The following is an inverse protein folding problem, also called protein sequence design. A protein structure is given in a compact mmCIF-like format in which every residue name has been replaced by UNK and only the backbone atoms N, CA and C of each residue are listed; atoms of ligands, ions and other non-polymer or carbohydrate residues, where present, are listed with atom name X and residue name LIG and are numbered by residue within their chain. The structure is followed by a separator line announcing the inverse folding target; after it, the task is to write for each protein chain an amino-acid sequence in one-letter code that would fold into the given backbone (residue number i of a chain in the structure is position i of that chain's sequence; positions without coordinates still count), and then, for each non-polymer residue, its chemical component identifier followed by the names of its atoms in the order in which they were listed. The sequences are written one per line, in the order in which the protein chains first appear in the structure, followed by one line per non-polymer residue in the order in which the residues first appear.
data_IF_103239549000
#
_entry.id   IF_103239549000
#
_cell.length_a   1.000
_cell.length_b   1.000
_cell.length_c   1.000
_cell.angle_alpha   90.00
_cell.angle_beta   90.00
_cell.angle_gamma   90.00
#
_symmetry.space_group_name_H-M   'P 1'
#
loop_
_entity.id
_entity.type
_entity.pdbx_description
1 polymer ?
#
# COMPACT_ATOMS: atom_id res chain seq x y z
N UNK A 1 -10.11 -19.14 15.04
CA UNK A 1 -10.73 -18.27 15.40
C UNK A 1 -10.27 -16.59 14.40
N UNK A 2 -11.00 -16.33 13.85
CA UNK A 2 -10.29 -15.07 12.56
C UNK A 2 -9.42 -13.80 14.05
N UNK A 3 -8.76 -13.80 13.95
CA UNK A 3 -8.12 -12.42 14.73
C UNK A 3 -8.97 -11.27 14.02
N UNK A 4 -9.72 -10.86 14.73
CA UNK A 4 -10.21 -9.45 15.00
C UNK A 4 -9.52 -8.11 14.88
N UNK A 5 -9.05 -7.50 14.19
CA UNK A 5 -8.20 -6.34 14.29
C UNK A 5 -9.30 -4.85 14.30
N UNK A 6 -8.54 -4.83 16.03
CA UNK A 6 -8.95 -3.70 16.18
C UNK A 6 -8.27 -2.34 16.18
N UNK A 7 -8.61 -1.13 15.79
CA UNK A 7 -8.39 0.24 14.70
C UNK A 7 -8.31 1.06 16.32
N UNK A 8 -6.90 1.64 16.32
CA UNK A 8 -6.43 3.39 17.20
C UNK A 8 -6.58 4.45 16.61
N UNK A 9 -7.56 5.37 16.66
CA UNK A 9 -8.06 6.11 15.76
C UNK A 9 -7.97 8.07 15.97
N UNK A 10 -7.18 8.57 15.42
CA UNK A 10 -6.79 9.99 15.63
C UNK A 10 -7.82 11.11 14.91
N UNK A 11 -7.92 12.16 15.42
CA UNK A 11 -8.42 13.25 14.58
C UNK A 11 -7.14 13.74 13.39
N UNK A 12 -7.62 14.05 12.06
CA UNK A 12 -6.88 14.33 11.13
C UNK A 12 -6.51 16.12 11.80
N UNK A 13 -7.14 16.58 11.93
CA UNK A 13 -6.87 17.90 11.96
C UNK A 13 -6.45 17.79 13.05
N UNK A 14 -6.26 17.70 14.41
CA UNK A 14 -6.21 18.16 15.86
C UNK A 14 -5.43 17.06 16.45
N UNK A 15 -5.03 15.77 15.83
CA UNK A 15 -4.13 14.39 16.28
C UNK A 15 -4.46 13.74 17.64
N UNK A 16 -5.58 14.71 18.04
CA UNK A 16 -5.80 13.84 19.60
C UNK A 16 -6.77 12.64 19.04
N UNK A 17 -6.11 11.75 20.35
CA UNK A 17 -6.84 10.31 20.10
C UNK A 17 -8.56 10.24 19.80
N UNK A 18 -9.54 9.64 19.11
CA UNK A 18 -10.55 9.32 19.35
C UNK A 18 -11.10 8.60 19.90
N UNK A 19 -10.38 7.63 20.49
CA UNK A 19 -11.12 6.55 21.45
C UNK A 19 -11.32 6.82 22.44
N UNK A 20 -13.06 6.39 22.94
CA UNK A 20 -13.02 6.62 24.05
C UNK A 20 -13.20 5.35 24.88
N UNK A 21 -11.89 5.93 26.10
CA UNK A 21 -11.44 4.90 26.93
C UNK A 21 -12.74 4.66 28.23
N UNK A 22 -13.67 5.10 28.19
CA UNK A 22 -14.82 5.10 29.34
C UNK A 22 -16.20 3.79 28.70
N UNK A 23 -15.92 3.81 27.39
CA UNK A 23 -17.14 3.08 26.67
C UNK A 23 -16.54 2.06 26.38
N UNK A 24 -17.11 0.77 25.56
CA UNK A 24 -15.97 -0.24 24.96
C UNK A 24 -17.19 -1.05 24.16
N UNK A 25 -16.95 -0.73 22.95
CA UNK A 25 -17.73 -1.84 21.58
C UNK A 25 -16.95 -3.10 21.42
N UNK A 26 -17.39 -3.92 20.97
CA UNK A 26 -16.70 -5.29 20.51
C UNK A 26 -15.44 -5.63 21.56
N UNK A 27 -16.14 -5.31 22.98
CA UNK A 27 -14.62 -5.41 24.13
C UNK A 27 -13.59 -4.34 24.25
N UNK A 28 -13.73 -3.44 22.96
CA UNK A 28 -12.48 -2.50 22.53
C UNK A 28 -13.29 -1.48 23.09
N UNK A 29 -12.29 0.15 23.18
CA UNK A 29 -12.76 1.30 23.90
C UNK A 29 -13.33 2.13 22.24
N UNK A 30 -14.34 2.64 22.43
CA UNK A 30 -15.25 2.87 20.97
C UNK A 30 -14.34 3.87 20.41
N UNK A 31 -14.80 4.19 18.81
CA UNK A 31 -14.95 5.36 18.29
C UNK A 31 -15.68 6.40 19.01
N UNK A 32 -14.92 7.64 19.60
CA UNK A 32 -16.26 8.63 20.29
C UNK A 32 -16.20 9.72 19.02
N UNK A 33 -17.44 10.13 18.68
CA UNK A 33 -17.66 11.07 17.77
C UNK A 33 -18.46 12.14 18.08
N UNK A 34 -18.41 13.14 17.23
CA UNK A 34 -19.77 14.36 17.14
C UNK A 34 -20.51 13.76 16.11
N UNK A 35 -22.35 13.94 16.24
CA UNK A 35 -22.86 13.85 14.85
C UNK A 35 -24.09 14.69 14.55
N UNK A 36 -23.72 15.22 13.32
CA UNK A 36 -24.71 16.05 12.96
C UNK A 36 -26.32 15.67 12.50
N UNK A 37 -27.17 15.38 12.58
CA UNK A 37 -28.36 15.29 11.89
C UNK A 37 -29.08 15.73 11.51
N UNK A 38 -29.20 16.78 10.20
CA UNK A 38 -30.03 17.81 10.20
C UNK A 38 -30.41 18.79 11.16
N UNK A 39 -29.20 19.32 11.61
CA UNK A 39 -29.19 20.31 13.04
C UNK A 39 -29.20 20.07 14.49
N UNK A 40 -29.51 18.54 14.40
CA UNK A 40 -29.83 17.56 15.27
C UNK A 40 -28.27 17.49 16.52
N UNK A 41 -27.98 17.82 17.36
CA UNK A 41 -26.25 17.12 17.61
C UNK A 41 -26.50 16.30 18.99
N UNK A 42 -25.25 15.24 18.79
CA UNK A 42 -25.08 14.64 19.83
C UNK A 42 -24.22 13.89 19.24
N UNK A 43 -23.71 12.51 20.01
CA UNK A 43 -22.54 11.62 20.44
C UNK A 43 -23.00 10.61 19.04
N UNK A 44 -21.49 9.77 19.00
CA UNK A 44 -21.58 8.84 18.25
C UNK A 44 -20.67 7.77 18.19
N UNK A 45 -20.83 6.80 18.65
CA UNK A 45 -19.74 5.54 18.45
C UNK A 45 -19.73 4.14 17.67
N UNK A 46 -18.82 4.19 16.98
CA UNK A 46 -18.80 2.98 16.71
C UNK A 46 -17.13 2.17 17.03
N UNK A 47 -17.93 0.96 16.64
CA UNK A 47 -16.87 -0.35 17.31
C UNK A 47 -15.31 0.22 16.32
N UNK A 48 -14.44 0.04 17.13
CA UNK A 48 -13.30 -0.37 16.67
C UNK A 48 -12.56 -1.07 15.60
N UNK A 49 -13.27 -2.55 15.78
CA UNK A 49 -12.92 -3.20 15.43
C UNK A 49 -13.56 -3.47 13.51
N UNK A 50 -11.94 -3.16 12.73
CA UNK A 50 -12.13 -3.64 11.28
C UNK A 50 -13.32 -4.67 11.14
N UNK A 51 -14.03 -4.45 9.58
CA UNK A 51 -15.40 -4.92 9.54
C UNK A 51 -16.30 -5.41 10.52
N UNK A 52 -16.38 -4.50 11.93
CA UNK A 52 -17.96 -4.02 12.40
C UNK A 52 -18.67 -3.18 11.79
N UNK A 53 -19.74 -3.64 12.32
CA UNK A 53 -20.83 -2.63 11.67
C UNK A 53 -21.85 -1.85 13.50
N UNK A 54 -21.00 -2.55 14.58
CA UNK A 54 -22.07 -1.62 15.59
C UNK A 54 -21.75 -0.40 15.79
N UNK A 55 -23.04 0.14 16.16
CA UNK A 55 -22.77 1.93 16.75
C UNK A 55 -23.58 1.83 17.11
N UNK A 56 -23.78 2.96 18.48
CA UNK A 56 -24.44 3.87 19.62
C UNK A 56 -24.12 4.87 18.95
N UNK A 57 -25.29 5.28 18.79
CA UNK A 57 -26.06 7.07 19.07
C UNK A 57 -26.70 8.26 20.20
N UNK A 58 -26.41 9.25 20.75
CA UNK A 58 -27.26 9.53 21.84
C UNK A 58 -28.69 9.67 21.61
N UNK A 59 -29.02 9.13 19.69
CA UNK A 59 -30.87 9.60 19.46
C UNK A 59 -30.67 8.39 18.59
N UNK A 60 -32.09 7.99 17.87
CA UNK A 60 -31.89 6.79 16.95
C UNK A 60 -31.70 7.82 15.57
N UNK A 61 -30.77 6.96 14.91
CA UNK A 61 -30.81 7.88 13.59
C UNK A 61 -31.09 6.73 12.27
N UNK A 62 -32.19 7.33 11.82
CA UNK A 62 -33.05 6.25 10.29
C UNK A 62 -31.92 6.14 9.78
N UNK A 63 -32.00 4.77 9.44
CA UNK A 63 -30.80 3.99 7.75
C UNK A 63 -32.01 4.99 6.50
N UNK A 64 -30.46 5.14 5.74
CA UNK A 64 -29.86 5.54 5.00
C UNK A 64 -29.74 7.23 4.97
N UNK A 65 -30.03 7.59 6.06
CA UNK A 65 -29.43 9.29 6.32
C UNK A 65 -28.48 9.27 6.29
N UNK A 66 -27.78 10.79 5.79
CA UNK A 66 -26.61 11.21 6.04
C UNK A 66 -25.98 11.89 6.85
N UNK A 67 -25.10 11.65 7.73
CA UNK A 67 -24.75 12.52 9.17
C UNK A 67 -23.50 13.38 8.89
N UNK A 68 -23.45 14.39 9.76
CA UNK A 68 -22.25 15.24 9.18
C UNK A 68 -21.44 14.58 10.87
N UNK A 69 -19.99 14.36 10.70
CA UNK A 69 -19.54 13.63 11.27
C UNK A 69 -18.51 15.22 12.05
N UNK A 70 -17.90 14.97 13.09
CA UNK A 70 -16.70 16.03 13.94
C UNK A 70 -16.22 15.56 14.95
N UNK A 71 -14.92 15.66 15.23
CA UNK A 71 -14.14 15.59 16.12
C UNK A 71 -14.93 15.97 17.51
N UNK A 72 -14.82 15.23 18.41
CA UNK A 72 -15.54 15.85 19.79
C UNK A 72 -14.28 16.55 20.52
N UNK A 73 -12.97 16.57 19.94
CA UNK A 73 -12.08 17.40 20.62
C UNK A 73 -12.25 18.84 20.56
N UNK A 74 -12.00 18.97 19.02
CA UNK A 74 -11.99 20.37 18.09
C UNK A 74 -13.04 21.00 17.20
N UNK A 75 -14.15 19.83 17.35
CA UNK A 75 -15.62 19.74 16.98
C UNK A 75 -15.35 20.48 15.12
N UNK A 76 -13.93 20.28 15.03
CA UNK A 76 -14.07 20.14 12.95
C UNK A 76 -14.47 18.75 12.56
N UNK A 77 -15.27 19.31 11.34
CA UNK A 77 -16.08 18.55 10.73
C UNK A 77 -14.90 17.64 10.08
N UNK A 78 -15.09 16.02 10.08
CA UNK A 78 -14.25 15.73 9.13
C UNK A 78 -15.30 14.54 7.66
N UNK A 79 -14.87 15.94 7.31
CA UNK A 79 -15.30 15.78 5.95
C UNK A 79 -13.98 15.48 4.93
N UNK A 80 -14.22 14.34 4.36
CA UNK A 80 -13.26 13.98 2.92
C UNK A 80 -13.77 14.40 1.59
N UNK A 81 -12.71 14.65 0.84
CA UNK A 81 -13.09 15.04 -0.65
C UNK A 81 -13.50 13.63 -1.78
N UNK A 82 -13.33 12.57 -1.36
CA UNK A 82 -14.28 11.03 -1.79
C UNK A 82 -15.48 10.49 -1.38
N UNK A 83 -16.11 10.30 -2.71
CA UNK A 83 -17.43 9.55 -2.04
C UNK A 83 -17.48 8.08 -2.50
N UNK A 84 -18.74 7.47 -1.38
CA UNK A 84 -18.68 6.74 -1.73
C UNK A 84 -19.19 5.99 -2.26
N UNK A 85 -18.43 4.80 -3.71
CA UNK A 85 -19.21 4.17 -4.88
C UNK A 85 -20.01 3.81 -4.57
N UNK A 86 -20.46 2.93 -3.54
CA UNK A 86 -21.87 2.22 -3.31
C UNK A 86 -23.17 3.07 -2.79
N UNK A 87 -22.98 4.34 -3.16
CA UNK A 87 -24.47 5.19 -2.70
C UNK A 87 -24.02 7.05 -2.72
N UNK A 88 -23.10 7.12 -2.92
CA UNK A 88 -22.74 8.31 -2.94
C UNK A 88 -22.37 9.51 -2.13
N UNK A 89 -22.73 8.88 -1.14
CA UNK A 89 -22.41 9.49 -0.17
C UNK A 89 -21.08 10.16 0.63
N UNK A 90 -20.56 11.24 0.98
CA UNK A 90 -18.95 11.62 1.53
C UNK A 90 -18.42 10.78 2.67
N UNK A 91 -17.27 9.97 1.87
CA UNK A 91 -16.24 9.30 2.67
C UNK A 91 -15.59 10.52 3.93
N UNK A 92 -15.74 9.39 5.62
CA UNK A 92 -14.90 10.45 6.68
C UNK A 92 -13.83 9.88 7.18
N UNK A 93 -12.51 10.82 6.80
CA UNK A 93 -11.66 10.17 6.97
C UNK A 93 -11.09 10.47 8.32
N UNK A 94 -10.28 9.87 8.84
CA UNK A 94 -9.93 9.21 10.91
C UNK A 94 -8.54 8.98 10.11
N UNK A 95 -7.48 9.19 11.20
CA UNK A 95 -6.05 9.28 10.96
C UNK A 95 -5.49 7.56 11.88
N UNK A 96 -5.43 6.72 11.35
CA UNK A 96 -4.58 4.99 12.43
C UNK A 96 -3.07 6.25 12.75
N UNK A 97 -3.26 5.29 14.31
CA UNK A 97 -2.62 5.98 14.94
C UNK A 97 -1.10 5.54 14.87
N UNK A 98 -0.84 4.52 13.67
CA UNK A 98 0.29 3.69 13.67
C UNK A 98 0.20 3.95 12.42
N UNK A 99 -0.47 5.41 11.19
CA UNK A 99 -0.14 5.71 10.05
C UNK A 99 -1.22 5.38 9.10
N UNK A 100 -1.80 5.91 8.09
CA UNK A 100 -2.55 5.90 7.55
C UNK A 100 -3.95 6.48 7.60
N UNK A 101 -5.01 6.14 6.72
CA UNK A 101 -6.19 6.88 7.22
C UNK A 101 -7.06 5.13 6.92
N UNK A 102 -8.47 5.84 7.83
CA UNK A 102 -9.80 5.34 7.55
C UNK A 102 -10.53 5.69 6.51
N UNK A 103 -11.21 5.35 6.30
CA UNK A 103 -12.61 6.01 5.73
C UNK A 103 -14.08 5.39 6.23
N UNK A 104 -14.51 5.96 6.22
CA UNK A 104 -16.56 5.23 6.63
C UNK A 104 -17.37 6.13 5.67
N UNK A 105 -18.14 5.70 5.07
CA UNK A 105 -19.35 6.23 5.29
C UNK A 105 -20.26 6.94 5.61
N UNK A 106 -20.18 8.37 5.54
CA UNK A 106 -21.27 8.88 6.20
C UNK A 106 -22.63 8.76 6.19
N UNK A 107 -23.40 7.68 4.98
CA UNK A 107 -24.57 7.31 4.95
C UNK A 107 -24.65 5.80 6.16
N UNK A 108 -25.85 6.20 6.88
CA UNK A 108 -25.95 4.93 8.00
C UNK A 108 -26.71 4.05 7.19
N UNK A 109 -25.87 3.03 7.78
CA UNK A 109 -26.68 1.96 7.11
C UNK A 109 -25.46 1.38 5.82
N UNK A 110 -24.65 2.04 5.04
CA UNK A 110 -23.89 1.62 4.44
C UNK A 110 -22.55 1.03 5.16
N UNK A 111 -21.97 -0.18 4.58
CA UNK A 111 -21.45 -1.08 4.88
C UNK A 111 -19.82 -0.17 4.36
N UNK A 112 -19.69 0.52 3.18
CA UNK A 112 -18.44 1.07 2.63
C UNK A 112 -17.64 1.07 3.90
N UNK A 113 -16.33 0.85 3.58
CA UNK A 113 -15.27 1.32 4.76
C UNK A 113 -14.15 0.85 4.10
N UNK A 114 -12.60 1.27 4.15
CA UNK A 114 -11.39 1.42 3.90
C UNK A 114 -10.69 1.90 4.32
N UNK A 115 -9.24 1.12 4.13
CA UNK A 115 -8.08 2.04 4.50
C UNK A 115 -7.30 2.30 3.49
N UNK A 116 -6.79 3.57 3.67
CA UNK A 116 -5.58 4.28 2.86
C UNK A 116 -4.05 4.02 3.88
N UNK A 117 -3.42 3.80 3.03
CA UNK A 117 -1.90 3.89 3.68
C UNK A 117 -1.09 4.82 2.89
N UNK A 118 -0.70 5.95 2.98
CA UNK A 118 0.18 6.83 2.79
C UNK A 118 2.17 6.26 2.63
N UNK A 119 1.91 5.26 3.51
CA UNK A 119 3.23 4.21 3.13
C UNK A 119 2.36 2.69 3.79
N UNK A 120 2.15 1.96 2.61
CA UNK A 120 1.74 0.63 2.50
C UNK A 120 2.59 -0.44 2.99
N UNK A 121 3.89 0.13 2.72
CA UNK A 121 5.19 -1.06 3.27
C UNK A 121 5.35 -1.13 4.81
N UNK A 122 5.08 -0.27 5.24
CA UNK A 122 5.14 0.13 6.48
C UNK A 122 4.01 -0.57 7.38
N UNK A 123 2.75 0.15 6.87
CA UNK A 123 1.39 -1.23 7.10
C UNK A 123 1.59 -2.68 6.94
N UNK A 124 2.14 -3.27 5.85
CA UNK A 124 2.54 -4.52 5.77
C UNK A 124 3.35 -4.86 6.39
N UNK A 125 4.33 -4.03 6.67
CA UNK A 125 5.63 -4.78 7.69
C UNK A 125 4.94 -4.87 9.57
N UNK A 126 3.96 -4.39 9.65
CA UNK A 126 3.20 -4.10 10.56
C UNK A 126 2.91 -5.76 10.82
N UNK A 127 1.79 -5.29 9.99
CA UNK A 127 0.58 -6.51 9.57
C UNK A 127 1.49 -8.27 9.70
N UNK A 128 2.58 -7.87 8.90
CA UNK A 128 3.85 -9.67 9.37
C UNK A 128 4.24 -9.68 10.60
N UNK A 129 4.47 -8.39 11.44
CA UNK A 129 4.91 -8.63 12.83
C UNK A 129 3.83 -8.73 13.17
N UNK A 130 2.91 -8.16 13.61
CA UNK A 130 1.03 -8.86 14.80
C UNK A 130 0.77 -10.15 14.34
N UNK A 131 0.75 -10.50 12.72
CA UNK A 131 0.46 -12.26 12.63
C UNK A 131 1.71 -12.59 11.80
N UNK A 132 2.84 -13.15 12.80
CA UNK A 132 3.24 -14.47 12.48
C UNK A 132 2.49 -16.12 12.87
N UNK A 133 2.14 -15.67 10.83
CA UNK A 133 1.52 -17.47 10.77
C UNK A 133 2.57 -18.16 11.13
N UNK A 134 2.49 -19.14 11.64
CA UNK A 134 3.63 -20.30 11.77
C UNK A 134 2.49 -21.84 11.21
N UNK A 135 2.45 -21.75 9.96
CA UNK A 135 1.73 -22.66 9.13
C UNK A 135 2.13 -22.96 8.05
N UNK A 136 2.30 -23.51 7.42
CA UNK A 136 2.57 -24.78 6.00
C UNK A 136 1.08 -24.30 5.64
N UNK A 137 1.25 -23.53 4.04
CA UNK A 137 -0.19 -23.85 3.06
C UNK A 137 -0.54 -25.38 3.03
N UNK A 138 -1.60 -25.20 3.39
CA UNK A 138 -2.22 -27.01 3.06
C UNK A 138 -2.25 -27.55 1.74
N UNK A 139 -1.63 -28.66 1.58
CA UNK A 139 -1.98 -29.07 0.17
C UNK A 139 -3.11 -30.18 0.40
N UNK A 140 -4.00 -29.71 -0.44
CA UNK A 140 -4.96 -31.08 -0.71
C UNK A 140 -6.23 -31.45 0.51
N UNK A 141 -7.26 -31.21 0.29
CA UNK A 141 -8.63 -31.71 -0.92
C UNK A 141 -10.25 -31.33 0.21
N UNK A 142 -11.06 -30.87 -0.37
CA UNK A 142 -11.48 -31.28 -1.72
C UNK A 142 -13.28 -30.87 -1.99
N UNK A 143 -13.57 -30.54 -2.89
CA UNK A 143 -14.64 -30.66 -3.67
C UNK A 143 -15.43 -29.24 -2.84
N UNK A 144 -15.95 -28.43 -3.87
CA UNK A 144 -17.65 -28.04 -4.71
C UNK A 144 -17.65 -27.14 -5.99
N UNK A 145 -18.16 -28.38 -6.95
CA UNK A 145 -18.94 -27.77 -8.42
C UNK A 145 -17.69 -27.32 -9.52
N UNK A 146 -17.42 -27.82 -10.04
CA UNK A 146 -17.23 -27.48 -11.66
C UNK A 146 -17.89 -25.93 -12.28
N UNK A 147 -17.37 -25.65 -12.29
CA UNK A 147 -17.41 -24.22 -13.13
C UNK A 147 -16.47 -23.51 -14.55
N UNK A 148 -16.32 -23.48 -15.61
CA UNK A 148 -15.61 -23.47 -17.04
C UNK A 148 -14.34 -22.77 -16.71
N UNK A 149 -13.30 -23.17 -17.34
CA UNK A 149 -12.06 -22.74 -17.54
C UNK A 149 -12.66 -21.39 -18.21
N UNK A 150 -12.42 -20.33 -17.48
CA UNK A 150 -12.27 -18.92 -18.30
C UNK A 150 -10.48 -18.43 -18.34
N UNK A 151 -10.16 -18.66 -19.13
CA UNK A 151 -8.95 -17.52 -19.21
C UNK A 151 -9.02 -16.46 -18.47
N UNK A 152 -8.04 -16.58 -17.51
CA UNK A 152 -7.72 -15.10 -17.14
C UNK A 152 -7.28 -14.58 -18.28
N UNK A 153 -7.53 -13.14 -18.23
CA UNK A 153 -7.41 -11.81 -18.52
C UNK A 153 -6.13 -11.90 -18.21
N UNK A 154 -4.90 -11.30 -18.75
CA UNK A 154 -4.04 -10.77 -17.57
C UNK A 154 -4.22 -9.63 -17.84
N UNK A 155 -3.29 -9.10 -16.35
CA UNK A 155 -3.88 -7.56 -15.56
C UNK A 155 -1.96 -7.20 -16.31
N UNK A 156 -2.90 -5.85 -16.88
CA UNK A 156 -1.49 -4.66 -17.84
C UNK A 156 -1.47 -3.24 -17.08
N UNK A 157 0.21 -3.45 -16.85
CA UNK A 157 0.81 -2.27 -16.12
C UNK A 157 0.85 -1.51 -17.20
N UNK A 158 -0.03 0.00 -17.01
CA UNK A 158 0.39 0.80 -17.85
C UNK A 158 1.47 1.67 -17.85
N UNK A 159 2.28 2.22 -19.14
CA UNK A 159 3.53 3.02 -19.03
C UNK A 159 2.93 4.74 -18.06
N UNK A 160 3.72 5.16 -17.17
CA UNK A 160 3.31 6.00 -15.94
C UNK A 160 3.03 5.61 -15.04
N UNK A 161 2.64 4.00 -14.76
CA UNK A 161 2.36 3.66 -13.67
C UNK A 161 3.48 4.28 -12.68
N UNK A 162 2.79 4.54 -11.53
CA UNK A 162 4.09 4.70 -10.18
C UNK A 162 4.53 3.56 -9.60
N UNK A 163 6.17 2.78 -9.53
CA UNK A 163 6.00 1.45 -9.11
C UNK A 163 6.75 1.69 -7.59
N UNK A 164 5.72 1.31 -6.27
CA UNK A 164 5.75 1.41 -5.07
C UNK A 164 7.14 0.03 -5.03
N UNK A 165 8.36 0.71 -4.62
CA UNK A 165 9.53 -0.36 -4.93
C UNK A 165 10.06 -0.57 -3.78
N UNK A 166 10.26 -1.95 -3.59
CA UNK A 166 11.05 -2.17 -2.02
C UNK A 166 11.95 -3.14 -2.07
N UNK A 167 12.75 -2.97 -0.86
CA UNK A 167 14.16 -4.07 -1.00
C UNK A 167 13.52 -5.91 -0.95
N UNK A 168 13.80 -6.79 -1.56
CA UNK A 168 13.94 -7.71 -1.51
C UNK A 168 14.41 -8.30 -0.60
N UNK A 169 15.21 -7.74 0.31
CA UNK A 169 16.00 -8.02 1.96
C UNK A 169 15.15 -8.06 3.23
N UNK A 170 15.07 -6.80 2.85
CA UNK A 170 14.15 -6.05 4.52
C UNK A 170 13.08 -5.68 4.12
N UNK A 171 12.47 -5.78 2.95
CA UNK A 171 10.98 -5.36 2.67
C UNK A 171 10.83 -3.55 2.94
N UNK A 172 11.73 -2.86 3.49
CA UNK A 172 11.54 -1.42 3.13
C UNK A 172 11.44 -0.70 2.26
N UNK A 173 10.66 0.47 1.72
CA UNK A 173 10.54 1.37 0.52
C UNK A 173 11.92 1.44 0.35
N UNK A 174 12.32 1.32 -1.14
CA UNK A 174 13.60 2.50 -1.29
C UNK A 174 12.90 3.68 -2.32
N UNK A 175 11.46 3.92 -2.19
CA UNK A 175 11.24 5.23 -2.19
C UNK A 175 11.53 6.37 -1.25
N UNK A 176 12.73 7.32 -1.76
CA UNK A 176 12.71 8.55 -1.46
C UNK A 176 12.69 9.89 -1.85
N UNK A 177 12.15 10.60 -1.16
CA UNK A 177 11.38 12.32 -1.94
C UNK A 177 10.82 11.83 -3.27
N UNK A 178 9.93 11.37 -3.78
CA UNK A 178 9.82 10.80 -5.15
C UNK A 178 10.48 10.04 -6.22
N UNK A 179 11.72 9.31 -5.48
CA UNK A 179 12.59 8.92 -6.55
C UNK A 179 12.72 7.19 -5.78
N UNK A 180 13.36 6.35 -6.43
CA UNK A 180 13.68 5.19 -6.32
C UNK A 180 15.16 4.89 -5.78
N UNK A 181 15.92 5.13 -4.26
CA UNK A 181 16.81 5.41 -4.33
C UNK A 181 18.01 3.93 -3.97
N UNK A 182 18.73 3.78 -4.95
CA UNK A 182 20.09 2.62 -3.94
C UNK A 182 21.27 3.43 -3.89
N UNK A 183 22.23 2.71 -3.39
CA UNK A 183 23.63 2.78 -3.07
C UNK A 183 24.04 2.36 -4.28
N UNK A 184 24.74 2.75 -5.00
CA UNK A 184 25.81 2.05 -6.34
C UNK A 184 26.69 1.90 -5.82
N UNK A 185 27.84 0.99 -6.26
CA UNK A 185 29.26 0.94 -6.07
C UNK A 185 29.69 0.73 -7.64
N UNK A 186 30.42 1.64 -8.37
CA UNK A 186 31.45 1.39 -8.97
C UNK A 186 32.38 0.32 -9.12
N UNK A 187 33.35 -0.03 -10.08
CA UNK A 187 34.37 -1.18 -10.22
C UNK A 187 35.78 -0.85 -9.47
N UNK A 188 35.80 0.67 -9.20
CA UNK A 188 37.02 1.32 -8.31
C UNK A 188 36.29 0.95 -7.32
N UNK A 189 35.20 0.72 -6.55
CA UNK A 189 35.09 0.99 -5.65
C UNK A 189 34.28 2.13 -4.70
N UNK A 190 34.40 2.75 -5.89
CA UNK A 190 33.51 4.00 -4.87
C UNK A 190 32.20 4.22 -4.72
N UNK A 191 31.54 4.35 -3.93
CA UNK A 191 30.18 4.52 -3.48
C UNK A 191 29.18 5.68 -3.82
N UNK A 192 27.99 5.42 -4.34
CA UNK A 192 27.35 6.78 -4.00
C UNK A 192 25.74 6.65 -4.01
N UNK A 193 24.74 7.71 -4.39
CA UNK A 193 23.67 7.37 -4.35
C UNK A 193 23.11 7.28 -6.41
N UNK A 194 22.03 6.77 -6.19
CA UNK A 194 21.71 6.54 -7.44
C UNK A 194 20.15 6.99 -7.25
N UNK A 195 19.53 7.88 -7.52
CA UNK A 195 17.80 8.28 -7.58
C UNK A 195 17.72 7.88 -9.45
N UNK A 196 16.55 6.94 -9.54
CA UNK A 196 15.76 6.63 -10.91
C UNK A 196 14.89 7.18 -10.18
N UNK A 197 13.52 7.78 -11.88
CA UNK A 197 12.16 7.71 -11.39
C UNK A 197 11.21 6.45 -11.37
N UNK A 198 10.53 6.80 -10.32
CA UNK A 198 9.62 5.92 -9.80
C UNK A 198 8.53 5.47 -11.23
N UNK A 199 7.94 6.32 -11.80
CA UNK A 199 7.25 6.20 -12.78
C UNK A 199 7.74 4.73 -13.97
N UNK A 200 7.00 3.80 -14.38
CA UNK A 200 7.32 2.81 -15.56
C UNK A 200 7.97 3.38 -16.51
N UNK A 201 8.62 3.34 -17.41
CA UNK A 201 9.20 3.86 -18.83
C UNK A 201 9.66 5.15 -18.82
N UNK A 202 9.55 5.77 -17.36
CA UNK A 202 10.40 6.95 -17.45
C UNK A 202 11.87 6.88 -16.97
N UNK A 203 12.91 7.30 -17.86
CA UNK A 203 14.20 6.90 -17.52
C UNK A 203 14.71 7.56 -16.85
N UNK A 204 14.42 8.74 -15.80
CA UNK A 204 15.30 10.06 -15.58
C UNK A 204 16.17 9.49 -14.27
N UNK A 205 16.59 9.82 -14.00
CA UNK A 205 18.29 9.17 -13.49
C UNK A 205 18.95 10.65 -12.56
N UNK A 206 19.24 10.52 -12.12
CA UNK A 206 20.42 11.06 -11.22
C UNK A 206 21.43 10.36 -10.17
N UNK A 207 22.60 11.21 -10.17
CA UNK A 207 23.75 10.18 -9.20
C UNK A 207 24.80 11.19 -8.61
N UNK A 208 24.95 10.75 -7.48
CA UNK A 208 26.11 11.58 -6.55
C UNK A 208 27.28 11.35 -7.22
N UNK A 209 27.75 10.16 -8.12
CA UNK A 209 28.95 9.99 -8.48
C UNK A 209 28.61 9.45 -9.98
N UNK A 210 30.07 9.80 -11.02
CA UNK A 210 29.62 9.95 -12.56
C UNK A 210 29.77 8.50 -12.62
N UNK A 211 28.66 7.89 -13.78
CA UNK A 211 28.91 6.66 -14.37
C UNK A 211 29.05 6.56 -15.43
N UNK A 212 30.08 6.61 -16.35
CA UNK A 212 29.93 6.36 -17.80
C UNK A 212 29.51 5.85 -18.21
N UNK A 213 28.61 6.32 -19.52
CA UNK A 213 27.99 5.56 -20.28
C UNK A 213 28.20 4.96 -20.97
N UNK A 214 27.33 3.75 -21.11
CA UNK A 214 27.34 2.43 -21.31
C UNK A 214 28.66 1.11 -20.15
N UNK A 215 28.43 1.72 -19.13
CA UNK A 215 29.56 1.05 -17.88
C UNK A 215 28.30 0.17 -17.11
N UNK A 216 28.36 -0.96 -16.30
CA UNK A 216 28.03 -1.92 -15.83
C UNK A 216 28.64 -1.74 -14.61
N UNK A 217 27.87 -1.13 -13.85
CA UNK A 217 28.24 -0.81 -12.15
C UNK A 217 28.37 -1.93 -11.52
N UNK A 218 29.46 -2.04 -10.61
CA UNK A 218 30.05 -3.54 -9.91
C UNK A 218 28.38 -3.56 -8.58
N UNK A 219 28.24 -2.89 -8.42
CA UNK A 219 26.75 -3.40 -7.27
C UNK A 219 25.87 -2.42 -7.49
N UNK A 220 24.87 -2.73 -7.03
CA UNK A 220 23.54 -1.83 -6.56
C UNK A 220 22.75 -2.42 -5.34
N UNK A 221 23.22 -1.48 -3.96
CA UNK A 221 22.64 -1.49 -2.73
C UNK A 221 21.19 -1.34 -2.39
N UNK A 222 20.52 -1.87 -1.25
CA UNK A 222 19.68 -1.07 -0.68
C UNK A 222 20.08 -0.19 0.24
N UNK A 223 19.52 0.76 0.56
CA UNK A 223 20.37 1.96 1.11
C UNK A 223 19.71 1.98 2.81
N UNK A 224 18.93 1.13 3.40
CA UNK A 224 18.39 0.23 4.45
C UNK A 224 19.43 -0.48 4.87
N UNK A 225 19.47 -1.94 4.15
CA UNK A 225 19.90 -2.80 4.83
C UNK A 225 21.64 -2.77 4.37
N UNK A 226 22.08 -2.54 2.87
CA UNK A 226 23.10 -2.47 2.42
C UNK A 226 23.43 -4.15 1.96
N UNK A 227 22.72 -5.15 1.69
CA UNK A 227 22.67 -6.03 0.69
C UNK A 227 22.20 -5.54 -0.62
N UNK A 228 23.26 -5.88 -1.38
CA UNK A 228 23.08 -6.22 -2.78
C UNK A 228 21.89 -6.42 -3.22
N UNK A 229 21.24 -6.01 -4.29
CA UNK A 229 20.33 -6.29 -5.10
C UNK A 229 20.38 -6.88 -6.03
N UNK A 230 21.89 -7.21 -6.56
CA UNK A 230 22.22 -8.34 -7.89
C UNK A 230 21.20 -9.46 -8.13
N UNK A 231 20.48 -9.89 -9.17
CA UNK A 231 20.10 -11.02 -9.26
C UNK A 231 21.23 -11.68 -9.71
N UNK A 232 21.81 -13.12 -9.27
CA UNK A 232 22.72 -13.60 -10.18
C UNK A 232 22.28 -14.56 -10.94
N UNK A 233 21.28 -15.11 -10.89
CA UNK A 233 20.44 -16.11 -11.81
C UNK A 233 19.66 -15.14 -13.31
N UNK A 234 19.92 -13.73 -13.15
CA UNK A 234 19.18 -13.01 -14.44
C UNK A 234 20.31 -12.18 -14.96
N UNK A 235 20.44 -11.75 -16.16
CA UNK A 235 20.93 -11.20 -17.55
C UNK A 235 19.72 -10.64 -18.00
N UNK A 236 20.20 -9.08 -18.26
CA UNK A 236 19.65 -8.04 -19.33
C UNK A 236 19.23 -8.49 -20.61
N UNK A 237 18.10 -9.06 -21.05
CA UNK A 237 18.00 -9.67 -22.08
C UNK A 237 18.38 -8.32 -23.44
N UNK A 238 18.36 -7.00 -23.01
CA UNK A 238 18.67 -6.19 -24.19
C UNK A 238 20.43 -6.17 -24.62
N UNK A 239 21.20 -6.54 -23.32
CA UNK A 239 22.59 -5.87 -23.68
C UNK A 239 23.61 -6.90 -22.24
N UNK A 240 22.74 -8.36 -21.98
CA UNK A 240 23.29 -9.36 -21.36
C UNK A 240 23.95 -8.47 -20.15
N UNK A 241 24.02 -7.14 -19.13
CA UNK A 241 24.50 -7.01 -18.32
C UNK A 241 24.15 -7.30 -17.09
N UNK A 242 24.18 -7.92 -15.55
CA UNK A 242 23.43 -8.17 -14.46
C UNK A 242 22.50 -7.18 -14.39
N UNK A 243 21.65 -8.16 -13.46
CA UNK A 243 20.20 -7.14 -13.29
C UNK A 243 20.34 -6.94 -11.85
N UNK A 244 19.32 -5.80 -11.28
CA UNK A 244 19.27 -5.74 -9.96
C UNK A 244 17.42 -6.16 -10.03
N UNK A 245 17.16 -7.12 -8.45
CA UNK A 245 15.52 -6.89 -8.29
C UNK A 245 15.57 -6.53 -7.39
N UNK A 246 14.58 -5.47 -7.29
CA UNK A 246 13.32 -5.16 -6.27
C UNK A 246 11.91 -5.91 -6.86
N UNK A 247 11.27 -5.55 -5.19
CA UNK A 247 10.36 -6.14 -5.60
C UNK A 247 9.11 -4.81 -5.42
N UNK A 248 8.33 -4.75 -6.68
CA UNK A 248 7.39 -3.95 -6.87
C UNK A 248 5.85 -3.91 -6.30
N UNK A 249 5.47 -3.12 -6.06
CA UNK A 249 3.75 -3.16 -6.04
C UNK A 249 2.83 -3.44 -7.13
N UNK A 250 2.58 -4.10 -7.86
CA UNK A 250 1.21 -3.67 -9.01
C UNK A 250 0.07 -4.45 -8.25
N UNK A 251 -0.76 -3.44 -8.41
CA UNK A 251 -2.45 -3.42 -7.75
C UNK A 251 -1.93 -4.53 -6.41
N UNK A 252 -2.83 -5.60 -6.28
CA UNK A 252 -3.14 -6.25 -5.01
C UNK A 252 -1.88 -7.81 -4.91
N UNK A 253 -0.78 -6.82 -5.66
CA UNK A 253 0.38 -8.07 -5.75
C UNK A 253 1.36 -7.07 -5.74
N UNK A 254 2.58 -8.31 -4.79
CA UNK A 254 4.33 -8.12 -5.14
C UNK A 254 4.93 -8.94 -5.97
N UNK A 255 5.37 -8.14 -6.96
CA UNK A 255 5.93 -8.73 -7.95
C UNK A 255 7.39 -8.46 -8.08
N UNK A 256 8.09 -9.65 -8.41
CA UNK A 256 9.84 -9.36 -8.89
C UNK A 256 10.39 -8.47 -10.22
N UNK A 257 10.90 -7.26 -10.10
CA UNK A 257 10.81 -6.55 -10.92
C UNK A 257 12.60 -6.41 -11.36
N UNK A 258 12.61 -6.11 -12.57
CA UNK A 258 14.23 -6.30 -12.63
C UNK A 258 14.96 -5.10 -13.92
N UNK A 259 16.01 -4.51 -13.23
CA UNK A 259 16.25 -3.51 -13.52
C UNK A 259 17.85 -4.28 -14.45
N UNK A 260 18.39 -3.33 -15.76
CA UNK A 260 19.70 -3.35 -16.19
C UNK A 260 20.78 -2.74 -14.89
N UNK A 261 21.68 -2.97 -15.06
CA UNK A 261 23.23 -2.15 -14.07
C UNK A 261 23.45 -1.55 -15.05
N UNK A 262 23.64 -1.96 -16.40
CA UNK A 262 24.55 -1.26 -17.34
C UNK A 262 23.69 0.62 -17.84
N UNK A 263 24.16 1.55 -17.63
CA UNK A 263 24.06 2.82 -17.62
C UNK A 263 23.68 3.36 -19.14
N UNK A 264 22.87 3.28 -19.56
CA UNK A 264 21.87 3.66 -21.12
C UNK A 264 21.11 2.63 -21.34
N UNK A 265 20.99 1.75 -20.80
CA UNK A 265 20.07 0.56 -20.75
C UNK A 265 19.01 0.50 -20.17
N UNK A 266 17.67 1.04 -20.93
CA UNK A 266 16.18 1.34 -20.40
C UNK A 266 15.22 -0.02 -20.05
N UNK A 267 16.09 -1.50 -20.61
CA UNK A 267 15.71 -2.89 -20.40
C UNK A 267 15.12 -3.17 -18.71
N UNK A 268 13.99 -3.40 -18.75
CA UNK A 268 13.50 -3.81 -17.11
C UNK A 268 12.59 -5.16 -17.68
N UNK A 269 12.29 -5.91 -16.75
CA UNK A 269 11.72 -6.99 -16.63
C UNK A 269 11.42 -7.60 -15.28
N UNK A 270 10.14 -8.76 -16.03
CA UNK A 270 9.82 -9.25 -14.23
C UNK A 270 9.68 -10.41 -14.68
N UNK A 271 9.53 -11.41 -13.38
CA UNK A 271 10.21 -13.39 -13.03
C UNK A 271 9.14 -13.38 -13.94
N UNK A 272 9.16 -14.93 -14.97
CA UNK A 272 8.43 -15.46 -15.37
C UNK A 272 7.40 -16.55 -14.67
N UNK A 273 7.46 -16.29 -13.64
CA UNK A 273 6.04 -16.48 -12.92
C UNK A 273 5.00 -15.23 -12.73
N UNK A 274 5.71 -14.13 -12.65
CA UNK A 274 4.70 -13.01 -12.83
C UNK A 274 4.39 -12.95 -14.09
N UNK A 275 4.86 -12.97 -15.09
CA UNK A 275 4.52 -12.38 -16.65
C UNK A 275 3.82 -13.52 -16.98
N UNK A 276 2.99 -14.58 -16.32
CA UNK A 276 1.97 -15.43 -16.85
C UNK A 276 0.57 -14.61 -16.21
N UNK A 277 0.72 -13.63 -15.78
CA UNK A 277 -0.40 -13.06 -14.41
C UNK A 277 -0.29 -11.40 -14.85
N UNK A 278 0.79 -11.15 -15.19
CA UNK A 278 0.68 -9.26 -15.65
C UNK A 278 1.74 -8.80 -16.49
N UNK A 279 1.15 -8.04 -17.49
CA UNK A 279 2.00 -7.43 -18.70
C UNK A 279 2.65 -6.26 -18.30
N UNK A 280 3.47 -6.11 -18.82
CA UNK A 280 3.83 -4.51 -19.12
C UNK A 280 3.64 -3.88 -20.22
N UNK A 281 3.17 -2.62 -20.57
CA UNK A 281 2.46 -2.40 -21.84
C UNK A 281 3.42 -2.26 -22.73
N UNK A 282 4.67 -2.18 -22.22
CA UNK A 282 6.07 -1.95 -23.59
C UNK A 282 6.52 -3.08 -23.26
N UNK A 283 6.04 -4.31 -22.66
CA UNK A 283 6.85 -5.77 -23.03
C UNK A 283 7.07 -5.85 -24.29
N UNK A 284 7.84 -6.68 -25.22
CA UNK A 284 8.31 -7.00 -26.30
C UNK A 284 6.91 -8.29 -26.75
N UNK A 285 6.36 -8.22 -26.01
CA UNK A 285 5.11 -9.39 -26.20
C UNK A 285 3.84 -9.50 -26.40
N UNK A 286 3.72 -8.22 -27.71
CA UNK A 286 2.87 -7.86 -27.96
C UNK A 286 3.09 -8.60 -29.38
#
# INVERSE_FOLDING_TARGET
MASQVALKLKCPVCRKSLMDKGHKIDGQSAIGLRVDVKGKKGWLRLSPVYGSYKVESEFPIAKGSIVRISCPHCQTALKGSTECEICGASMVPMMLEEGGKMFICSRRGCKKHFLEFEDINGALAKFHDTYSYPGKLPTDAGAISKSKKQEKEKEVIHSGTFLQSYCPHCQRSLIDKNSIKFIVVRRNGREGSLMINPYLNVFTNRSTIEIPEGEQVKDLKCPHCRHSLIEKGRRCDKCQSYTAKITVSAMQKLISFYICLRKGCFWHGMSDKDTKLIMLEDSPEW
#
